data_IF_871442171126
#
_entry.id   IF_871442171126
#
_cell.length_a   1.000
_cell.length_b   1.000
_cell.length_c   1.000
_cell.angle_alpha   90.00
_cell.angle_beta   90.00
_cell.angle_gamma   90.00
#
_symmetry.space_group_name_H-M   'P 1'
#
loop_
_entity.id
_entity.type
_entity.pdbx_description
1 polymer ?
#
# COMPACT_ATOMS: atom_id res chain seq x y z
N UNK A 1 18.37 -12.00 -8.89
CA UNK A 1 18.13 -10.72 -9.88
C UNK A 1 18.08 -9.65 -8.48
N UNK A 2 18.66 -8.48 -8.77
CA UNK A 2 19.13 -7.88 -7.26
C UNK A 2 18.19 -6.65 -7.48
N UNK A 3 17.38 -5.98 -6.50
CA UNK A 3 16.43 -4.46 -6.88
C UNK A 3 17.05 -3.53 -5.59
N UNK A 4 17.43 -2.12 -6.22
CA UNK A 4 18.27 -1.16 -4.82
C UNK A 4 16.76 -0.68 -4.81
N UNK A 5 16.46 0.32 -3.73
CA UNK A 5 15.36 0.89 -3.39
C UNK A 5 15.30 1.87 -3.14
N UNK A 6 15.26 3.35 -3.21
CA UNK A 6 15.67 4.44 -2.54
C UNK A 6 14.18 5.06 -2.84
N UNK A 7 14.44 6.02 -1.90
CA UNK A 7 13.50 7.60 -2.30
C UNK A 7 15.06 8.90 -2.36
N UNK A 8 14.33 9.33 -3.69
CA UNK A 8 14.95 10.70 -4.08
C UNK A 8 15.31 11.67 -3.22
N UNK A 9 16.18 12.07 -2.50
CA UNK A 9 16.66 13.16 -1.48
C UNK A 9 16.06 14.64 -2.42
N UNK A 10 16.10 15.29 -3.48
CA UNK A 10 15.77 16.59 -3.99
C UNK A 10 14.03 16.12 -4.60
N UNK A 11 13.73 15.09 -5.20
CA UNK A 11 12.85 14.95 -5.92
C UNK A 11 11.49 14.13 -5.22
N UNK A 12 11.99 13.41 -3.72
CA UNK A 12 11.00 12.72 -3.07
C UNK A 12 10.31 11.17 -3.66
N UNK A 13 10.78 11.29 -4.77
CA UNK A 13 10.32 9.95 -5.66
C UNK A 13 11.01 8.67 -5.13
N UNK A 14 10.44 7.70 -4.89
CA UNK A 14 10.26 6.56 -5.32
C UNK A 14 11.28 5.82 -6.45
N UNK A 15 12.58 5.32 -6.05
CA UNK A 15 13.26 4.84 -7.60
C UNK A 15 13.45 3.22 -7.34
N UNK A 16 13.53 2.82 -7.78
CA UNK A 16 13.24 0.99 -8.51
C UNK A 16 14.51 0.80 -9.43
N UNK A 17 15.77 -0.15 -9.12
CA UNK A 17 16.73 -0.12 -10.37
C UNK A 17 17.01 -1.35 -10.33
N UNK A 18 17.18 -2.26 -11.00
CA UNK A 18 18.05 -3.35 -11.49
C UNK A 18 19.41 -3.49 -11.15
N UNK A 19 19.91 -3.83 -10.15
CA UNK A 19 21.72 -3.77 -9.49
C UNK A 19 22.63 -4.58 -10.21
N UNK A 20 23.43 -4.75 -10.35
CA UNK A 20 24.66 -6.13 -10.13
C UNK A 20 25.40 -5.62 -9.13
N UNK A 21 25.70 -5.95 -7.95
CA UNK A 21 26.83 -6.45 -6.81
C UNK A 21 27.59 -7.07 -6.63
N UNK A 22 28.91 -6.44 -6.17
CA UNK A 22 29.73 -7.71 -5.33
C UNK A 22 29.42 -7.80 -3.77
N UNK A 23 30.23 -8.35 -3.16
CA UNK A 23 29.73 -8.62 -1.65
C UNK A 23 30.85 -9.06 -0.61
N UNK A 24 30.84 -8.47 0.48
CA UNK A 24 31.71 -8.78 1.54
C UNK A 24 31.33 -8.83 2.64
N UNK A 25 30.55 -10.30 3.38
CA UNK A 25 30.14 -10.28 4.54
C UNK A 25 28.49 -8.95 4.38
N UNK A 26 28.41 -8.06 5.23
CA UNK A 26 27.50 -7.02 5.39
C UNK A 26 27.41 -5.75 4.51
N UNK A 27 28.56 -5.86 4.05
CA UNK A 27 29.33 -4.73 2.74
C UNK A 27 28.84 -5.33 1.85
N UNK A 28 28.13 -4.59 0.30
CA UNK A 28 27.38 -4.13 -0.92
C UNK A 28 28.11 -2.95 -1.54
N UNK A 29 28.88 -3.28 -2.67
CA UNK A 29 29.48 -2.46 -3.58
C UNK A 29 28.66 -2.68 -4.62
N UNK A 30 27.62 -2.07 -5.27
CA UNK A 30 26.89 -1.66 -6.73
C UNK A 30 27.69 -0.86 -7.77
N UNK A 31 28.55 -1.10 -8.66
CA UNK A 31 29.02 -0.44 -10.02
C UNK A 31 28.38 0.22 -10.51
N UNK A 32 28.49 1.78 -10.34
CA UNK A 32 27.67 2.91 -11.37
C UNK A 32 27.90 3.00 -13.19
N UNK A 33 27.94 1.83 -13.74
CA UNK A 33 28.48 1.65 -15.29
C UNK A 33 27.72 3.32 -15.55
N UNK A 34 28.78 3.52 -16.82
CA UNK A 34 28.16 4.55 -17.27
C UNK A 34 27.89 5.88 -16.70
N UNK A 35 28.43 6.59 -15.58
CA UNK A 35 28.29 7.41 -14.42
C UNK A 35 27.65 8.55 -15.33
N UNK A 36 27.78 9.29 -16.28
CA UNK A 36 27.36 10.44 -17.66
C UNK A 36 26.00 10.22 -18.14
N UNK A 37 25.74 9.17 -17.91
CA UNK A 37 24.29 8.80 -18.42
C UNK A 37 23.31 8.68 -17.32
N UNK A 38 23.84 8.71 -15.74
CA UNK A 38 22.97 8.27 -14.62
C UNK A 38 23.12 9.33 -13.72
N UNK A 39 22.21 9.96 -13.14
CA UNK A 39 21.91 10.39 -12.03
C UNK A 39 21.54 9.97 -10.67
N UNK A 40 21.07 8.66 -10.33
CA UNK A 40 20.83 8.05 -9.42
C UNK A 40 21.86 7.71 -7.99
N UNK A 41 23.04 7.83 -9.17
CA UNK A 41 23.76 7.70 -7.95
C UNK A 41 24.30 8.80 -6.79
N UNK A 42 23.68 9.88 -7.54
CA UNK A 42 24.02 11.52 -6.87
C UNK A 42 23.22 11.51 -5.41
N UNK A 43 22.38 10.59 -5.00
CA UNK A 43 21.58 10.61 -4.04
C UNK A 43 22.43 10.00 -2.82
N UNK A 44 23.00 9.40 -3.15
CA UNK A 44 24.17 8.77 -2.16
C UNK A 44 25.53 9.16 -1.80
N UNK A 45 26.02 10.90 -2.59
CA UNK A 45 26.39 11.29 -2.01
C UNK A 45 26.89 11.68 -0.76
N UNK A 46 25.68 11.99 -0.39
CA UNK A 46 25.53 11.75 1.43
C UNK A 46 25.04 10.51 1.85
N UNK A 47 25.15 10.18 2.99
CA UNK A 47 24.68 8.70 3.68
C UNK A 47 23.41 8.88 3.64
N UNK A 48 22.92 8.17 2.64
CA UNK A 48 20.93 7.92 2.44
C UNK A 48 20.80 6.53 2.48
N UNK A 49 19.20 6.43 3.23
CA UNK A 49 18.98 5.01 3.19
C UNK A 49 18.98 4.36 2.06
N UNK A 50 18.55 2.93 2.05
CA UNK A 50 17.93 2.43 0.78
C UNK A 50 17.64 0.80 1.84
N UNK A 51 17.02 0.37 0.06
CA UNK A 51 16.35 -1.37 0.38
C UNK A 51 16.94 -1.82 -0.59
N UNK A 52 17.48 -3.19 -0.42
CA UNK A 52 17.95 -4.10 -1.77
C UNK A 52 17.77 -5.35 -1.20
N UNK A 53 16.97 -6.22 -2.60
CA UNK A 53 16.57 -7.07 -2.67
C UNK A 53 17.57 -8.21 -3.12
N UNK A 54 18.52 -8.55 -2.02
CA UNK A 54 19.25 -9.71 -1.41
C UNK A 54 18.84 -11.20 -1.04
N UNK A 55 19.21 -12.12 -1.13
CA UNK A 55 18.84 -13.67 -0.21
C UNK A 55 17.54 -13.93 -0.69
N UNK A 56 16.89 -13.39 -1.73
CA UNK A 56 15.48 -13.55 -1.49
C UNK A 56 14.43 -12.82 -0.02
N UNK A 57 15.19 -11.98 0.33
CA UNK A 57 14.67 -10.90 0.79
C UNK A 57 14.75 -9.20 0.81
N UNK A 58 13.92 -8.37 1.21
CA UNK A 58 14.08 -6.96 1.27
C UNK A 58 15.58 -7.36 2.60
N UNK A 59 16.47 -6.31 2.34
CA UNK A 59 17.41 -5.68 3.54
C UNK A 59 17.82 -4.41 3.45
N UNK A 60 17.53 -3.86 4.60
CA UNK A 60 17.53 -2.30 4.75
C UNK A 60 19.40 -1.77 5.11
N UNK A 61 20.27 -0.71 4.54
CA UNK A 61 20.87 -0.64 4.66
C UNK A 61 21.28 1.16 4.32
N UNK A 62 22.69 1.54 4.53
CA UNK A 62 22.71 3.11 4.02
C UNK A 62 24.23 3.11 2.95
N UNK A 63 24.00 3.91 1.61
CA UNK A 63 24.40 3.83 0.84
C UNK A 63 25.64 5.20 0.99
N UNK A 64 26.67 4.99 0.44
CA UNK A 64 27.38 6.36 -0.06
C UNK A 64 28.24 5.80 -1.51
N UNK A 65 28.46 7.10 -2.36
CA UNK A 65 29.57 6.82 -3.12
C UNK A 65 30.92 7.08 -2.43
N UNK A 66 31.20 6.48 -3.37
CA UNK A 66 33.20 6.19 -3.44
C UNK A 66 33.50 6.75 -4.84
N UNK A 67 34.43 7.73 -4.60
CA UNK A 67 34.99 8.51 -6.36
C UNK A 67 36.18 7.57 -6.27
N UNK A 68 36.84 7.36 -8.04
CA UNK A 68 38.07 6.83 -7.41
C UNK A 68 39.26 8.05 -6.83
N UNK A 69 40.45 6.75 -6.72
CA UNK A 69 41.24 7.50 -6.03
C UNK A 69 41.63 7.80 -4.43
N UNK A 70 40.33 7.22 -3.66
CA UNK A 70 40.25 7.54 -2.69
C UNK A 70 40.45 5.93 -1.90
N UNK A 71 41.26 6.04 -0.57
CA UNK A 71 41.36 4.67 0.00
C UNK A 71 40.38 3.71 0.29
N UNK A 72 39.26 4.44 0.49
CA UNK A 72 37.74 3.80 0.65
C UNK A 72 37.36 2.93 -0.75
N UNK A 73 37.67 3.70 -1.68
CA UNK A 73 37.21 3.32 -3.18
C UNK A 73 37.96 2.26 -3.17
N UNK A 74 39.35 1.70 -3.12
CA UNK A 74 40.30 0.94 -3.12
C UNK A 74 39.78 -0.52 -2.81
N UNK A 75 38.99 -0.79 -1.41
CA UNK A 75 38.46 -1.50 -0.91
C UNK A 75 37.04 -1.79 -1.49
N UNK A 76 36.60 -0.64 -1.39
CA UNK A 76 34.85 -1.12 -2.12
C UNK A 76 35.30 -1.85 -3.94
N UNK A 77 36.37 -1.58 -4.13
CA UNK A 77 36.53 -2.34 -5.99
C UNK A 77 36.96 -3.58 -6.09
N UNK A 78 38.25 -3.75 -4.63
CA UNK A 78 38.27 -5.06 -4.02
C UNK A 78 37.27 -5.93 -3.77
N UNK A 79 36.04 -5.54 -3.12
CA UNK A 79 34.88 -6.54 -3.15
C UNK A 79 34.34 -6.48 -4.22
N UNK A 80 33.89 -5.75 -4.84
CA UNK A 80 33.61 -6.04 -6.47
C UNK A 80 33.90 -6.53 -7.52
N UNK A 81 35.23 -6.69 -7.14
CA UNK A 81 36.43 -7.36 -8.53
C UNK A 81 35.91 -9.08 -8.49
N UNK A 82 35.90 -9.36 -9.96
CA UNK A 82 35.34 -10.92 -9.84
C UNK A 82 36.60 -12.08 -9.66
N UNK A 83 37.48 -11.32 -9.82
CA UNK A 83 38.80 -11.89 -10.00
C UNK A 83 40.16 -10.93 -9.39
N UNK A 84 41.18 -11.49 -8.74
CA UNK A 84 42.26 -10.70 -8.49
C UNK A 84 42.65 -9.91 -9.62
N UNK A 85 42.82 -10.80 -10.75
CA UNK A 85 43.30 -10.20 -12.01
C UNK A 85 42.62 -9.30 -12.89
N UNK A 86 41.28 -8.84 -12.53
CA UNK A 86 40.74 -8.57 -13.47
C UNK A 86 40.77 -6.53 -13.02
N UNK A 87 41.10 -5.96 -14.21
CA UNK A 87 41.14 -4.50 -13.72
C UNK A 87 40.11 -3.93 -12.83
N UNK A 88 40.61 -2.80 -11.70
CA UNK A 88 39.92 -2.03 -10.87
C UNK A 88 39.09 -1.36 -11.88
N UNK A 89 37.34 -1.23 -11.76
CA UNK A 89 36.56 0.11 -12.23
C UNK A 89 37.27 1.13 -12.28
N UNK A 90 37.21 1.98 -12.77
CA UNK A 90 37.05 3.56 -13.10
C UNK A 90 35.71 4.18 -12.77
N UNK A 91 34.81 3.67 -12.75
CA UNK A 91 33.49 4.37 -12.38
C UNK A 91 33.41 4.20 -10.91
N UNK A 92 32.37 5.46 -10.68
CA UNK A 92 32.04 5.38 -9.10
C UNK A 92 31.46 4.15 -8.64
N UNK A 93 31.45 3.75 -7.35
CA UNK A 93 30.93 3.13 -6.61
C UNK A 93 30.56 3.65 -5.41
N UNK A 94 29.12 2.38 -5.27
CA UNK A 94 28.36 3.09 -4.09
C UNK A 94 28.69 1.80 -3.15
N UNK A 95 29.27 2.04 -2.21
CA UNK A 95 29.34 1.16 -1.07
C UNK A 95 27.90 1.20 0.04
N UNK A 96 27.37 0.19 0.39
CA UNK A 96 26.37 0.18 0.98
C UNK A 96 26.32 -0.58 2.12
N UNK A 97 26.24 -0.12 3.24
CA UNK A 97 26.28 -0.98 4.84
C UNK A 97 24.95 -1.15 4.68
N UNK A 98 24.92 -3.26 5.01
CA UNK A 98 23.63 -3.31 5.11
C UNK A 98 23.41 -3.20 7.06
N UNK A 99 22.69 -3.20 7.18
CA UNK A 99 22.45 -2.43 9.21
C UNK A 99 22.39 -4.55 9.44
N UNK A 100 22.87 -4.62 10.37
CA UNK A 100 23.41 -5.92 11.36
C UNK A 100 22.02 -6.65 11.66
N UNK A 101 21.13 -5.70 11.97
CA UNK A 101 19.64 -5.99 12.54
C UNK A 101 18.90 -5.82 11.25
N UNK A 102 19.52 -6.00 9.84
CA UNK A 102 18.12 -6.44 8.90
C UNK A 102 18.63 -8.09 9.16
N UNK A 103 19.08 -8.72 9.85
CA UNK A 103 18.90 -10.23 9.47
C UNK A 103 18.03 -10.20 10.94
N UNK A 104 17.78 -9.40 11.75
CA UNK A 104 16.79 -10.00 13.06
C UNK A 104 15.39 -9.50 12.90
N UNK A 105 15.00 -7.94 12.07
CA UNK A 105 14.26 -7.53 11.54
C UNK A 105 12.97 -8.02 10.77
N UNK A 106 12.86 -9.04 10.26
CA UNK A 106 11.86 -9.70 9.74
C UNK A 106 11.24 -10.29 11.13
N UNK A 107 11.32 -10.60 11.95
CA UNK A 107 10.81 -10.93 12.77
C UNK A 107 9.65 -9.83 13.55
N UNK A 108 9.95 -8.92 13.60
CA UNK A 108 9.39 -7.68 13.99
C UNK A 108 8.47 -7.10 13.08
N UNK A 109 9.02 -7.26 11.58
CA UNK A 109 8.34 -6.59 10.61
C UNK A 109 6.57 -7.41 10.25
N UNK A 110 7.39 -8.72 10.51
CA UNK A 110 6.11 -9.90 9.93
C UNK A 110 5.38 -9.84 10.90
N UNK A 111 5.32 -9.46 12.40
CA UNK A 111 4.72 -9.64 13.41
C UNK A 111 3.84 -8.33 13.53
N UNK A 112 4.95 -6.62 13.08
CA UNK A 112 3.63 -5.84 12.69
C UNK A 112 2.74 -5.79 11.47
N UNK A 113 3.02 -6.41 10.50
CA UNK A 113 2.30 -6.63 9.39
C UNK A 113 1.15 -7.70 9.92
N UNK A 114 1.39 -8.59 10.23
CA UNK A 114 0.53 -9.62 10.83
C UNK A 114 -1.00 -9.15 12.11
N UNK A 115 -0.26 -8.39 13.01
CA UNK A 115 -0.61 -7.20 13.81
C UNK A 115 -2.37 -6.50 13.16
N UNK A 116 -1.25 -5.62 12.15
CA UNK A 116 -2.07 -4.93 11.39
C UNK A 116 -3.34 -5.49 10.50
N UNK A 117 -2.79 -5.98 10.03
CA UNK A 117 -3.81 -7.66 9.02
C UNK A 117 -4.38 -7.71 9.84
N UNK A 118 -4.45 -7.87 10.86
CA UNK A 118 -6.00 -8.65 11.91
C UNK A 118 -6.76 -7.54 11.99
N UNK A 119 -5.49 -6.40 12.63
CA UNK A 119 -6.57 -5.08 13.21
C UNK A 119 -7.33 -4.50 11.98
N UNK A 120 -7.19 -4.53 10.58
CA UNK A 120 -7.77 -4.25 9.08
C UNK A 120 -9.10 -5.70 9.42
N UNK A 121 -8.37 -6.46 9.43
CA UNK A 121 -9.50 -7.78 9.03
C UNK A 121 -10.61 -7.58 9.92
N UNK A 122 -10.15 -7.25 11.38
CA UNK A 122 -11.66 -7.30 12.29
C UNK A 122 -12.19 -5.88 11.93
N UNK A 123 -11.71 -4.23 11.70
CA UNK A 123 -12.08 -3.24 11.79
C UNK A 123 -12.73 -3.23 10.81
N UNK A 124 -12.39 -3.88 9.32
CA UNK A 124 -13.17 -3.73 8.04
C UNK A 124 -14.21 -4.67 8.11
N UNK A 125 -14.10 -6.05 8.78
CA UNK A 125 -15.29 -6.60 8.68
C UNK A 125 -16.61 -5.96 9.54
N UNK A 126 -16.31 -5.92 11.26
CA UNK A 126 -17.35 -5.12 11.60
C UNK A 126 -17.62 -3.84 11.14
N UNK A 127 -16.82 -2.80 10.51
CA UNK A 127 -17.83 -1.93 9.58
C UNK A 127 -18.48 -1.95 8.22
N UNK A 128 -18.12 -3.16 7.72
CA UNK A 128 -18.92 -3.57 6.77
C UNK A 128 -20.22 -4.67 7.26
N UNK A 129 -19.91 -5.34 8.40
CA UNK A 129 -21.31 -5.46 8.50
C UNK A 129 -22.35 -4.35 9.07
N UNK A 130 -21.67 -3.55 9.92
CA UNK A 130 -22.44 -2.61 10.37
C UNK A 130 -23.11 -1.78 9.39
N UNK A 131 -22.19 -1.66 8.19
CA UNK A 131 -23.04 -0.51 7.35
C UNK A 131 -23.96 -1.22 6.33
N UNK A 132 -23.89 -2.65 6.39
CA UNK A 132 -24.54 -3.23 5.54
C UNK A 132 -26.41 -3.19 6.04
N UNK A 133 -26.09 -2.76 7.32
CA UNK A 133 -27.43 -3.08 8.59
C UNK A 133 -28.05 -1.83 7.63
N UNK A 134 -27.63 -0.64 6.97
CA UNK A 134 -28.34 0.17 6.76
C UNK A 134 -29.40 -0.38 4.80
N UNK A 135 -28.68 -0.56 4.20
CA UNK A 135 -29.53 -0.88 2.93
C UNK A 135 -30.41 -2.08 3.45
N UNK A 136 -29.66 -2.69 4.22
CA UNK A 136 -31.05 -3.91 4.49
C UNK A 136 -32.11 -3.58 5.27
N UNK A 137 -31.69 -2.82 6.05
CA UNK A 137 -33.23 -2.11 7.08
C UNK A 137 -33.80 -1.01 5.90
N UNK A 138 -33.30 -0.11 4.74
CA UNK A 138 -33.67 0.51 4.03
C UNK A 138 -34.92 -0.81 3.30
N UNK A 139 -34.34 -1.65 2.70
CA UNK A 139 -34.86 -2.56 1.43
C UNK A 139 -36.37 -2.98 2.04
N UNK A 140 -36.15 -4.02 3.75
CA UNK A 140 -37.18 -4.33 4.45
C UNK A 140 -38.52 -3.19 4.72
N UNK A 141 -37.85 -1.90 4.98
CA UNK A 141 -38.69 -0.71 4.99
C UNK A 141 -39.73 -0.14 3.62
N UNK A 142 -38.33 0.24 2.76
CA UNK A 142 -39.14 0.73 2.06
C UNK A 142 -40.07 0.26 0.79
N UNK A 143 -40.42 -1.00 1.09
CA UNK A 143 -41.76 -1.58 -0.18
C UNK A 143 -40.43 -2.03 -1.61
N UNK A 144 -42.29 -1.87 -2.20
CA UNK A 144 -41.55 -2.74 -3.80
C UNK A 144 -40.30 -1.74 -4.30
N UNK A 145 -39.06 -2.45 -5.13
CA UNK A 145 -38.05 -1.06 -5.57
C UNK A 145 -38.63 -0.55 -6.61
N UNK A 146 -39.61 -0.72 -6.95
CA UNK A 146 -40.04 0.16 -8.54
C UNK A 146 -40.82 2.05 -8.12
N UNK A 147 -40.67 2.13 -7.28
CA UNK A 147 -40.91 3.51 -6.99
C UNK A 147 -39.25 4.52 -6.58
N UNK A 148 -39.31 5.44 -7.87
CA UNK A 148 -38.09 6.07 -7.62
C UNK A 148 -37.60 6.74 -6.52
N UNK A 149 -38.76 6.90 -5.61
CA UNK A 149 -38.36 7.53 -3.87
C UNK A 149 -37.79 6.47 -2.97
N UNK A 150 -38.30 4.90 -3.28
CA UNK A 150 -37.34 3.70 -2.53
C UNK A 150 -36.03 3.61 -3.17
N UNK A 151 -35.47 2.96 -4.39
CA UNK A 151 -34.56 3.35 -5.38
C UNK A 151 -33.44 4.42 -4.56
N UNK A 152 -33.79 5.87 -4.40
CA UNK A 152 -33.38 6.72 -4.32
C UNK A 152 -32.50 6.73 -2.66
N UNK A 153 -33.60 6.11 -1.97
CA UNK A 153 -33.39 6.20 -0.40
C UNK A 153 -32.67 4.66 -0.18
N UNK A 154 -32.31 3.93 -0.79
CA UNK A 154 -31.68 2.61 -1.50
C UNK A 154 -30.18 3.42 -1.65
N UNK A 155 -29.61 3.90 -2.29
CA UNK A 155 -28.43 4.78 -2.27
C UNK A 155 -28.00 5.23 -1.88
N UNK A 156 -28.65 6.16 -0.97
CA UNK A 156 -28.55 6.74 0.54
C UNK A 156 -28.07 5.81 0.99
N UNK A 157 -28.77 4.76 1.88
CA UNK A 157 -28.49 3.70 2.63
C UNK A 157 -26.99 3.51 2.22
N UNK A 158 -27.58 3.07 0.95
CA UNK A 158 -25.52 2.46 0.46
C UNK A 158 -24.55 3.28 0.45
N UNK A 159 -25.01 4.88 0.52
CA UNK A 159 -23.43 6.15 0.61
C UNK A 159 -23.33 5.74 2.49
N UNK A 160 -24.03 5.74 2.84
CA UNK A 160 -24.43 5.55 4.48
C UNK A 160 -23.27 4.23 4.65
N UNK A 161 -23.33 3.14 4.29
CA UNK A 161 -22.45 1.96 4.36
C UNK A 161 -20.99 2.19 3.90
N UNK A 162 -20.98 2.78 2.90
CA UNK A 162 -19.09 3.23 2.14
C UNK A 162 -19.04 3.93 3.02
N UNK A 163 -19.72 4.83 4.25
CA UNK A 163 -19.09 6.09 4.80
C UNK A 163 -18.56 5.37 5.93
N UNK A 164 -19.33 4.31 6.71
CA UNK A 164 -19.11 3.35 7.61
C UNK A 164 -18.41 2.58 7.60
N UNK A 165 -17.78 1.84 6.34
CA UNK A 165 -17.06 0.63 6.11
C UNK A 165 -15.28 1.96 5.86
N UNK A 166 -15.33 3.39 4.66
CA UNK A 166 -14.37 3.79 5.03
C UNK A 166 -14.25 4.63 6.27
N UNK A 167 -14.89 4.84 7.28
CA UNK A 167 -14.60 5.40 8.43
C UNK A 167 -13.94 4.10 9.68
N UNK A 168 -13.95 3.14 9.12
CA UNK A 168 -13.20 1.80 9.97
C UNK A 168 -12.15 1.43 8.93
N UNK A 169 -11.77 1.55 7.76
CA UNK A 169 -10.61 1.51 7.37
C UNK A 169 -9.56 2.67 7.63
N UNK A 170 -10.51 3.77 7.62
CA UNK A 170 -9.81 5.34 7.87
C UNK A 170 -8.78 4.97 9.16
N UNK A 171 -9.83 4.35 10.10
CA UNK A 171 -9.44 4.08 11.40
C UNK A 171 -7.71 3.54 11.55
N UNK A 172 -7.58 2.26 10.72
CA UNK A 172 -6.48 1.47 11.00
C UNK A 172 -6.00 1.85 9.77
N UNK A 173 -6.20 2.91 8.86
CA UNK A 173 -4.95 3.20 8.06
C UNK A 173 -4.30 4.31 8.43
N UNK A 174 -4.84 5.42 9.14
CA UNK A 174 -4.20 6.44 9.59
C UNK A 174 -3.37 5.81 10.56
N UNK A 175 -3.00 4.91 11.24
CA UNK A 175 -2.06 4.11 12.32
C UNK A 175 -0.93 4.00 11.19
N UNK A 176 -1.19 3.42 9.83
CA UNK A 176 -0.06 3.31 9.28
C UNK A 176 0.31 4.21 8.50
N UNK A 177 -0.32 5.24 8.45
CA UNK A 177 -0.03 6.34 7.56
C UNK A 177 -0.56 7.59 8.43
N UNK A 178 0.14 7.79 8.87
CA UNK A 178 -0.71 9.49 9.94
C UNK A 178 -1.01 10.64 8.90
N UNK A 179 -0.23 10.85 8.12
CA UNK A 179 -0.70 11.93 7.14
C UNK A 179 -1.58 12.07 6.29
N UNK A 180 -2.19 10.89 5.97
CA UNK A 180 -3.60 10.16 5.56
C UNK A 180 -4.57 11.16 5.96
N UNK A 181 -5.63 11.80 5.35
CA UNK A 181 -6.63 12.54 6.12
C UNK A 181 -7.86 11.35 6.11
N UNK A 182 -8.26 11.46 6.98
CA UNK A 182 -9.52 10.53 7.13
C UNK A 182 -10.22 10.51 6.46
N UNK A 183 -11.00 12.28 6.30
CA UNK A 183 -12.26 12.47 6.24
C UNK A 183 -11.85 12.11 4.51
N UNK A 184 -11.27 12.39 3.38
CA UNK A 184 -10.52 12.17 1.84
C UNK A 184 -11.40 10.66 2.02
N UNK A 185 -10.57 10.24 2.72
CA UNK A 185 -10.76 8.06 2.99
C UNK A 185 -12.45 8.28 2.63
N UNK A 186 -12.70 8.37 4.09
CA UNK A 186 -14.62 8.29 4.00
C UNK A 186 -15.30 8.77 2.89
N UNK A 187 -15.00 10.50 2.42
CA UNK A 187 -15.47 10.80 1.22
C UNK A 187 -15.29 9.67 0.14
N UNK A 188 -14.28 10.04 -0.47
CA UNK A 188 -13.81 8.65 -1.63
C UNK A 188 -14.59 7.07 -1.56
N UNK A 189 -14.54 6.50 -0.34
CA UNK A 189 -15.50 5.53 -0.26
C UNK A 189 -16.93 5.61 -0.11
N UNK A 190 -17.21 6.45 0.66
CA UNK A 190 -19.24 6.81 0.27
C UNK A 190 -19.42 6.87 -1.08
N UNK A 191 -18.48 8.03 -1.80
CA UNK A 191 -19.01 8.04 -3.00
C UNK A 191 -18.94 7.31 -4.13
N UNK A 192 -17.19 6.34 -4.01
CA UNK A 192 -18.06 4.80 -4.55
C UNK A 192 -18.74 3.79 -4.39
N UNK A 193 -19.38 3.68 -2.92
CA UNK A 193 -20.46 3.15 -2.88
C UNK A 193 -21.87 3.68 -3.22
N UNK A 194 -22.01 4.84 -3.31
CA UNK A 194 -23.24 5.82 -3.81
C UNK A 194 -23.16 5.18 -5.56
N UNK A 195 -21.88 5.00 -6.14
CA UNK A 195 -21.65 4.78 -7.73
C UNK A 195 -22.36 3.48 -7.88
N UNK A 196 -21.73 2.71 -7.08
CA UNK A 196 -21.95 1.04 -7.10
C UNK A 196 -23.58 1.02 -6.69
N UNK A 197 -23.93 1.50 -6.12
CA UNK A 197 -25.56 1.51 -5.87
C UNK A 197 -26.47 1.86 -6.62
N UNK A 198 -25.89 2.84 -7.28
CA UNK A 198 -26.64 3.28 -8.73
C UNK A 198 -26.99 2.64 -9.79
N UNK A 199 -25.41 1.94 -9.78
CA UNK A 199 -25.77 1.39 -11.10
C UNK A 199 -26.10 0.45 -10.93
N UNK A 200 -25.74 -0.35 -9.40
CA UNK A 200 -26.55 -1.75 -9.48
C UNK A 200 -28.13 -2.04 -9.46
N UNK A 201 -28.61 -0.81 -8.68
CA UNK A 201 -29.98 -0.57 -8.75
C UNK A 201 -30.66 -0.02 -10.06
N UNK A 202 -29.81 0.34 -11.05
CA UNK A 202 -30.08 0.57 -12.53
C UNK A 202 -30.51 -0.80 -13.18
N UNK A 203 -29.36 -1.25 -12.77
CA UNK A 203 -29.09 -2.89 -13.67
C UNK A 203 -30.39 -3.24 -13.09
N UNK A 204 -30.74 -3.90 -11.83
CA UNK A 204 -31.88 -4.57 -11.30
C UNK A 204 -33.15 -4.03 -11.83
N UNK A 205 -33.59 -2.82 -11.82
CA UNK A 205 -34.80 -2.28 -12.11
C UNK A 205 -35.23 -2.03 -13.83
N UNK A 206 -33.88 -1.72 -14.44
CA UNK A 206 -33.94 -2.45 -16.13
C UNK A 206 -34.51 -3.28 -16.67
N UNK A 207 -35.78 -3.48 -16.79
CA UNK A 207 -36.50 -4.49 -17.90
C UNK A 207 -35.75 -4.78 -18.98
N UNK A 208 -35.15 -3.51 -19.70
CA UNK A 208 -35.01 -3.31 -20.76
C UNK A 208 -33.73 -4.37 -21.15
N UNK A 209 -32.60 -5.25 -20.62
CA UNK A 209 -32.04 -5.99 -20.84
C UNK A 209 -32.76 -7.13 -21.43
N UNK A 210 -33.45 -7.88 -20.69
CA UNK A 210 -33.69 -9.04 -21.22
C UNK A 210 -34.90 -8.82 -22.69
N UNK A 211 -34.97 -7.60 -22.84
CA UNK A 211 -35.56 -7.46 -24.33
C UNK A 211 -34.45 -6.93 -25.42
N UNK A 212 -33.22 -6.63 -24.95
CA UNK A 212 -31.85 -6.58 -25.86
C UNK A 212 -31.35 -7.74 -26.53
N UNK A 213 -30.48 -7.27 -27.67
CA UNK A 213 -30.03 -8.73 -28.32
C UNK A 213 -28.67 -8.83 -27.33
N UNK A 214 -28.72 -10.26 -27.55
CA UNK A 214 -27.46 -10.66 -26.36
C UNK A 214 -26.24 -10.26 -26.93
N UNK A 215 -26.18 -9.90 -27.83
CA UNK A 215 -24.48 -8.99 -28.45
C UNK A 215 -24.51 -7.61 -27.90
N UNK A 216 -25.36 -6.96 -27.56
CA UNK A 216 -25.80 -6.07 -26.41
C UNK A 216 -25.72 -6.17 -25.13
N UNK A 217 -26.57 -7.14 -24.80
CA UNK A 217 -26.83 -7.55 -22.88
C UNK A 217 -25.74 -7.20 -22.57
N UNK A 218 -24.57 -8.64 -22.92
CA UNK A 218 -23.54 -9.14 -22.35
C UNK A 218 -22.30 -8.25 -22.51
N UNK A 219 -22.03 -7.12 -22.96
CA UNK A 219 -20.96 -5.99 -22.82
C UNK A 219 -21.49 -5.32 -21.52
N UNK A 220 -22.81 -4.76 -21.90
CA UNK A 220 -23.28 -3.63 -20.75
C UNK A 220 -23.77 -4.28 -19.49
N UNK A 221 -23.80 -5.66 -19.55
CA UNK A 221 -24.20 -6.37 -17.76
C UNK A 221 -22.46 -6.10 -17.48
N UNK A 222 -21.67 -6.99 -17.91
CA UNK A 222 -20.26 -6.80 -18.14
C UNK A 222 -19.67 -5.59 -17.19
N UNK A 223 -19.70 -4.30 -18.42
CA UNK A 223 -19.64 -2.43 -18.10
C UNK A 223 -19.99 -2.74 -16.76
N UNK A 224 -21.56 -2.97 -16.40
CA UNK A 224 -21.69 -2.64 -15.59
C UNK A 224 -21.57 -3.26 -14.08
N UNK A 225 -21.21 -4.67 -14.27
CA UNK A 225 -20.21 -5.36 -12.82
C UNK A 225 -18.98 -5.04 -12.64
N UNK A 226 -18.41 -4.42 -13.93
CA UNK A 226 -16.95 -3.93 -13.76
C UNK A 226 -16.89 -2.47 -13.15
N UNK A 227 -17.89 -1.58 -13.44
CA UNK A 227 -18.40 -0.20 -12.36
C UNK A 227 -18.48 -1.09 -11.25
N UNK A 228 -19.14 -1.57 -10.95
CA UNK A 228 -19.53 -1.99 -9.27
C UNK A 228 -18.43 -2.35 -8.67
N UNK A 229 -17.65 -3.27 -9.09
CA UNK A 229 -16.39 -4.00 -8.36
C UNK A 229 -15.24 -3.10 -8.24
N UNK A 230 -14.88 -2.06 -9.49
CA UNK A 230 -13.91 -1.13 -9.13
C UNK A 230 -13.78 0.12 -8.49
N UNK A 231 -15.55 0.99 -8.78
CA UNK A 231 -15.71 2.25 -8.27
C UNK A 231 -14.87 3.04 -7.43
N UNK A 232 -15.01 1.73 -5.57
CA UNK A 232 -14.56 1.78 -4.67
C UNK A 232 -12.69 1.96 -4.76
N UNK A 233 -12.17 0.79 -5.33
CA UNK A 233 -10.77 0.75 -5.60
C UNK A 233 -10.33 2.02 -6.42
N UNK A 234 -10.95 2.76 -7.27
CA UNK A 234 -10.85 3.73 -7.64
C UNK A 234 -10.70 4.71 -6.99
N UNK A 235 -11.78 5.24 -6.57
CA UNK A 235 -11.60 6.23 -5.37
C UNK A 235 -11.04 6.41 -4.20
N UNK A 236 -10.86 4.94 -4.02
CA UNK A 236 -9.84 5.06 -2.46
C UNK A 236 -7.84 5.33 -3.47
N UNK A 237 -8.21 4.65 -4.70
CA UNK A 237 -6.56 4.65 -5.34
C UNK A 237 -6.74 6.58 -5.63
N UNK A 238 -7.23 7.56 -5.61
CA UNK A 238 -7.11 8.45 -5.81
C UNK A 238 -6.30 9.01 -4.12
N UNK A 239 -7.09 8.31 -3.04
CA UNK A 239 -6.26 8.85 -2.15
C UNK A 239 -4.88 8.58 -1.63
N UNK A 240 -4.88 7.46 -1.91
CA UNK A 240 -3.42 6.05 -1.74
C UNK A 240 -2.48 6.63 -2.62
N UNK A 241 -3.29 7.07 -3.93
CA UNK A 241 -1.64 7.49 -5.01
C UNK A 241 -0.78 8.59 -4.48
N UNK A 242 -0.96 10.04 -3.41
CA UNK A 242 -0.06 10.88 -3.27
C UNK A 242 0.54 10.30 -1.83
N UNK A 243 0.33 9.22 -1.12
CA UNK A 243 1.29 8.40 -0.41
C UNK A 243 2.15 7.14 -0.53
N UNK A 244 1.68 6.44 -1.19
CA UNK A 244 2.28 4.83 -1.58
C UNK A 244 2.70 5.50 -3.26
N UNK A 245 3.49 4.14 -3.25
CA UNK A 245 3.67 4.71 -4.54
C UNK A 245 3.89 2.86 -5.20
N UNK A 246 3.15 2.49 -6.28
CA UNK A 246 2.40 1.28 -6.57
C UNK A 246 1.15 0.94 -6.18
N UNK A 247 0.51 2.14 -5.74
CA UNK A 247 -0.85 1.75 -5.30
C UNK A 247 -1.71 1.63 -6.40
N UNK A 248 -1.52 1.66 -7.46
CA UNK A 248 -2.81 1.50 -8.65
C UNK A 248 -3.23 0.04 -8.71
N UNK A 249 -2.18 -1.16 -8.30
CA UNK A 249 -2.53 -2.49 -8.22
C UNK A 249 -4.49 -2.44 -6.93
N UNK A 250 -4.29 -1.14 -6.14
CA UNK A 250 -5.16 -1.34 -5.15
C UNK A 250 -6.69 -1.82 -5.61
N UNK A 251 -7.15 -1.24 -7.25
CA UNK A 251 -8.05 -1.44 -7.40
C UNK A 251 -8.28 -2.45 -7.83
N UNK A 252 -7.26 -3.13 -8.42
CA UNK A 252 -7.63 -4.80 -9.03
C UNK A 252 -7.65 -5.60 -7.29
N UNK A 253 -6.83 -5.30 -6.50
CA UNK A 253 -6.99 -5.37 -4.84
C UNK A 253 -8.65 -5.44 -4.28
N UNK A 254 -8.82 -4.63 -4.84
CA UNK A 254 -10.64 -4.24 -4.34
C UNK A 254 -11.63 -5.29 -4.63
N UNK A 255 -11.04 -5.10 -6.36
CA UNK A 255 -12.60 -5.65 -7.12
C UNK A 255 -11.99 -7.99 -7.14
N UNK A 256 -10.98 -8.28 -6.53
CA UNK A 256 -10.42 -9.27 -6.34
C UNK A 256 -11.16 -9.82 -5.05
N UNK A 257 -11.02 -8.70 -3.84
CA UNK A 257 -11.72 -9.14 -2.94
C UNK A 257 -13.13 -9.06 -2.56
N UNK A 258 -14.20 -8.00 -4.01
CA UNK A 258 -15.43 -7.95 -3.79
C UNK A 258 -15.85 -9.17 -4.39
N UNK A 259 -14.96 -9.56 -5.44
CA UNK A 259 -15.30 -11.55 -6.30
C UNK A 259 -15.08 -12.59 -5.46
N UNK A 260 -14.11 -12.65 -4.61
CA UNK A 260 -13.90 -13.47 -3.37
C UNK A 260 -15.11 -13.18 -2.24
N UNK A 261 -15.18 -12.78 -1.84
CA UNK A 261 -16.24 -12.02 -0.87
C UNK A 261 -17.71 -12.73 -1.44
N UNK A 262 -17.83 -12.24 -2.45
CA UNK A 262 -19.43 -12.52 -3.09
C UNK A 262 -19.30 -14.34 -3.77
N UNK A 263 -18.28 -14.93 -3.95
CA UNK A 263 -18.16 -16.20 -4.31
C UNK A 263 -18.22 -17.04 -2.57
N UNK A 264 -17.62 -16.22 -1.21
CA UNK A 264 -17.94 -17.15 -0.32
C UNK A 264 -19.51 -17.14 0.04
N UNK A 265 -20.12 -15.87 -0.09
CA UNK A 265 -21.40 -15.71 0.12
C UNK A 265 -21.99 -16.45 -0.41
N UNK A 266 -21.97 -16.62 -2.32
CA UNK A 266 -23.10 -17.64 -2.62
C UNK A 266 -23.08 -19.04 -2.47
N UNK A 267 -21.53 -19.93 -2.18
CA UNK A 267 -21.03 -20.94 -1.90
C UNK A 267 -21.37 -20.83 -0.18
N UNK A 268 -21.83 -20.45 0.81
CA UNK A 268 -22.61 -20.53 2.17
C UNK A 268 -23.45 -20.66 2.14
N UNK A 269 -24.09 -19.71 1.35
CA UNK A 269 -25.87 -19.22 1.89
C UNK A 269 -26.78 -19.87 0.99
N UNK A 270 -26.37 -20.13 -0.43
CA UNK A 270 -26.86 -20.93 -1.42
C UNK A 270 -27.49 -22.32 -1.23
N UNK A 271 -26.08 -23.51 -0.58
CA UNK A 271 -27.03 -24.51 -0.19
C UNK A 271 -27.44 -24.50 1.13
N UNK A 272 -27.95 -23.44 1.79
CA UNK A 272 -28.13 -23.37 2.94
C UNK A 272 -29.90 -22.37 3.22
N UNK A 273 -30.23 -21.72 2.13
CA UNK A 273 -30.96 -21.03 2.31
C UNK A 273 -32.37 -21.85 0.60
N UNK A 274 -33.29 -21.85 1.69
CA UNK A 274 -34.72 -23.04 0.99
C UNK A 274 -35.70 -22.58 1.23
N UNK A 275 -36.62 -23.03 0.30
CA UNK A 275 -38.18 -22.59 0.43
C UNK A 275 -38.99 -22.71 1.81
N UNK A 276 -39.35 -22.10 2.10
CA UNK A 276 -40.41 -22.20 3.36
C UNK A 276 -39.64 -22.23 5.06
N UNK A 277 -38.96 -22.14 4.74
CA UNK A 277 -37.44 -21.28 6.09
C UNK A 277 -38.49 -20.61 6.89
N UNK A 278 -38.24 -20.79 8.37
CA UNK A 278 -38.68 -19.40 9.05
C UNK A 278 -37.85 -18.87 9.24
N UNK A 279 -38.48 -17.07 9.10
CA UNK A 279 -37.73 -16.38 9.18
C UNK A 279 -36.54 -15.54 10.01
N UNK A 280 -36.63 -16.59 11.09
CA UNK A 280 -34.84 -16.44 11.93
C UNK A 280 -33.58 -17.05 11.40
N UNK A 281 -34.44 -18.05 10.31
CA UNK A 281 -32.94 -18.92 10.21
C UNK A 281 -32.46 -18.11 8.85
N UNK A 282 -33.86 -17.74 8.13
CA UNK A 282 -32.99 -17.06 6.78
C UNK A 282 -32.12 -16.01 6.49
N UNK A 283 -32.57 -15.41 8.60
CA UNK A 283 -31.60 -14.25 8.73
C UNK A 283 -30.45 -14.69 9.29
N UNK A 284 -30.59 -15.85 10.24
CA UNK A 284 -29.10 -15.76 10.57
C UNK A 284 -28.13 -16.28 9.56
N UNK A 285 -28.69 -16.89 8.15
CA UNK A 285 -28.16 -17.86 7.21
C UNK A 285 -27.04 -16.49 6.65
N UNK A 286 -28.48 -15.71 6.18
CA UNK A 286 -28.06 -14.34 5.57
C UNK A 286 -26.68 -13.27 6.78
N UNK A 287 -26.77 -13.13 7.62
CA UNK A 287 -26.12 -12.65 8.86
C UNK A 287 -24.53 -13.64 8.77
N UNK A 288 -24.57 -14.52 8.72
CA UNK A 288 -23.61 -15.46 8.69
C UNK A 288 -22.64 -15.68 7.66
N UNK A 289 -23.46 -15.54 6.52
CA UNK A 289 -22.94 -15.19 5.14
C UNK A 289 -22.29 -13.75 4.85
N UNK A 290 -23.13 -13.00 5.59
CA UNK A 290 -22.73 -11.45 4.97
C UNK A 290 -21.42 -11.55 6.33
N UNK A 291 -20.95 -11.97 7.35
CA UNK A 291 -20.21 -11.69 8.34
C UNK A 291 -18.97 -12.42 7.14
N UNK A 292 -19.51 -13.63 6.72
CA UNK A 292 -17.47 -14.39 6.02
C UNK A 292 -17.41 -13.80 4.58
N UNK A 293 -18.23 -13.49 4.06
CA UNK A 293 -18.30 -12.33 2.71
C UNK A 293 -17.65 -10.86 3.38
N UNK A 294 -17.43 -10.22 4.52
CA UNK A 294 -16.97 -9.09 4.66
C UNK A 294 -15.54 -9.47 5.29
N UNK A 295 -15.27 -10.61 6.30
CA UNK A 295 -13.92 -11.17 6.42
C UNK A 295 -13.43 -11.81 5.03
N UNK A 296 -13.54 -12.26 4.19
CA UNK A 296 -13.14 -12.56 3.23
C UNK A 296 -12.68 -11.21 2.19
N UNK A 297 -13.28 -10.40 1.95
CA UNK A 297 -12.96 -9.41 1.59
C UNK A 297 -11.94 -8.12 2.07
N UNK A 298 -12.50 -8.59 3.92
CA UNK A 298 -10.90 -7.81 4.51
C UNK A 298 -9.83 -8.70 4.68
N UNK A 299 -10.14 -9.89 4.60
CA UNK A 299 -8.56 -10.55 4.52
C UNK A 299 -7.70 -10.40 3.00
N UNK A 300 -8.53 -10.04 1.79
CA UNK A 300 -7.59 -9.62 0.29
C UNK A 300 -7.00 -8.40 0.61
N UNK A 301 -8.21 -7.40 0.60
CA UNK A 301 -7.36 -6.27 1.04
C UNK A 301 -6.58 -5.60 1.80
N UNK A 302 -6.40 -6.38 2.97
CA UNK A 302 -5.64 -6.46 4.07
C UNK A 302 -4.17 -6.87 4.17
N UNK A 303 -4.41 -8.50 3.00
CA UNK A 303 -3.40 -8.84 2.74
C UNK A 303 -2.44 -7.85 1.93
N UNK A 304 -2.94 -7.12 0.42
CA UNK A 304 -2.50 -6.26 -0.15
C UNK A 304 -1.94 -5.05 -0.02
N UNK A 305 -2.69 -4.50 1.12
CA UNK A 305 -2.44 -3.22 1.88
C UNK A 305 -1.10 -3.62 3.15
N UNK A 306 -0.60 -4.88 3.64
CA UNK A 306 0.42 -5.51 4.15
C UNK A 306 1.63 -5.29 3.26
N UNK A 307 1.34 -6.41 2.04
CA UNK A 307 2.71 -6.00 1.22
C UNK A 307 2.67 -4.68 0.14
N UNK A 308 1.75 -3.71 0.17
CA UNK A 308 1.90 -2.75 -0.63
C UNK A 308 3.01 -1.90 0.27
N UNK A 309 2.43 -1.88 1.75
CA UNK A 309 3.70 -0.77 3.19
C UNK A 309 5.08 -1.61 2.61
N UNK A 310 5.17 -3.26 2.59
CA UNK A 310 6.11 -3.73 2.96
C UNK A 310 6.97 -3.27 1.63
N UNK A 311 6.08 -3.19 0.32
CA UNK A 311 7.00 -2.86 -0.89
C UNK A 311 7.50 -1.98 -0.82
N UNK A 312 6.71 -0.01 -0.29
CA UNK A 312 7.07 1.04 -0.24
C UNK A 312 8.96 1.20 0.09
N UNK A 313 9.35 2.05 -0.40
CA UNK A 313 11.06 2.11 -0.01
C UNK A 313 11.21 2.81 1.11
N UNK A 314 11.96 2.41 2.21
CA UNK A 314 12.15 2.82 3.62
C UNK A 314 12.16 4.36 3.28
N UNK A 315 11.72 5.57 4.49
CA UNK A 315 12.14 6.27 4.50
C UNK A 315 13.64 6.44 5.10
N UNK A 316 14.00 7.12 5.17
CA UNK A 316 15.35 7.74 5.83
C UNK A 316 15.52 7.41 7.39
N UNK A 317 16.75 6.68 7.84
CA UNK A 317 16.97 6.01 9.05
C UNK A 317 17.55 7.43 9.98
N UNK A 318 17.00 7.48 10.74
CA UNK A 318 16.79 8.88 11.48
C UNK A 318 18.46 9.07 12.17
N UNK A 319 19.10 8.19 12.13
CA UNK A 319 20.41 8.15 12.83
C UNK A 319 21.42 8.90 11.78
N UNK A 320 21.28 8.60 10.39
CA UNK A 320 21.66 10.19 9.52
C UNK A 320 21.54 11.35 10.06
N UNK A 321 20.72 12.43 10.67
CA UNK A 321 20.22 13.48 10.67
C UNK A 321 21.02 13.78 13.00
N UNK A 322 20.77 12.66 13.49
CA UNK A 322 21.81 13.25 14.77
C UNK A 322 23.43 13.56 15.11
N UNK A 323 24.18 12.77 13.59
CA UNK A 323 25.67 12.32 13.21
C UNK A 323 26.08 14.29 13.04
N UNK A 324 25.07 14.67 12.16
CA UNK A 324 25.32 16.01 11.98
C UNK A 324 24.58 17.34 13.38
N UNK A 325 23.78 17.37 13.98
CA UNK A 325 23.53 18.01 14.78
C UNK A 325 24.66 17.93 15.90
N UNK A 326 25.03 17.10 16.15
CA UNK A 326 26.64 17.03 17.20
C UNK A 326 28.22 17.57 16.25
N UNK A 327 28.02 16.95 14.91
CA UNK A 327 29.21 17.86 13.97
C UNK A 327 29.09 18.97 13.74
N UNK A 328 27.85 19.97 13.75
CA UNK A 328 27.74 21.62 14.00
C UNK A 328 27.79 22.21 14.90
N UNK A 329 27.44 21.39 16.27
CA UNK A 329 27.85 21.62 17.52
C UNK A 329 29.27 21.93 18.16
N UNK A 330 30.23 20.92 17.14
CA UNK A 330 31.73 20.87 17.76
C UNK A 330 32.43 22.01 16.34
N UNK A 331 31.85 22.29 15.28
CA UNK A 331 32.68 22.79 14.47
C UNK A 331 32.08 24.55 15.10
N UNK A 332 30.89 25.06 15.60
CA UNK A 332 30.78 26.33 15.53
C UNK A 332 31.41 26.43 17.50
N UNK A 333 32.00 25.10 18.21
CA UNK A 333 32.69 25.47 19.21
C UNK A 333 34.20 25.57 19.21
N UNK A 334 34.48 25.00 18.26
CA UNK A 334 35.50 25.73 17.58
C UNK A 334 36.19 26.94 16.54
N UNK A 335 35.11 27.35 15.92
CA UNK A 335 35.30 29.02 15.79
C UNK A 335 34.99 30.54 16.55
N UNK A 336 35.08 30.41 17.94
CA UNK A 336 34.78 30.95 19.05
C UNK A 336 36.58 31.82 19.24
N UNK A 337 36.50 33.12 18.58
CA UNK A 337 37.79 33.85 18.49
C UNK A 337 38.39 33.58 19.87
N UNK A 338 39.99 33.32 20.45
CA UNK A 338 40.33 33.50 21.62
C UNK A 338 40.28 35.14 21.95
N UNK A 339 39.59 35.14 23.08
CA UNK A 339 39.29 36.96 23.48
C UNK A 339 40.99 37.38 23.89
N UNK A 340 41.13 38.42 23.07
CA UNK A 340 42.51 39.28 23.42
C UNK A 340 42.41 39.72 24.92
N UNK A 341 43.38 39.12 25.66
CA UNK A 341 43.80 39.74 26.73
C UNK A 341 44.73 40.46 26.28
N UNK A 342 44.12 41.57 26.76
CA UNK A 342 45.32 43.12 27.33
C UNK A 342 45.33 43.88 28.47
N UNK A 343 45.89 43.36 29.34
CA UNK A 343 46.47 44.40 30.41
C UNK A 343 46.78 45.64 30.21
N UNK A 344 46.07 47.06 30.59
CA UNK A 344 46.25 48.20 31.27
C UNK A 344 45.77 48.88 31.26
#
# INVERSE_FOLDING_TARGET
>A
MTELRYTGNRSGRAISLPVRYGRRGNEIVVRVGRPEAKTWWRNFTTHSSLSLWIDHRWRSGVGRVLMPGSRAYAYAAAIYRRSPSSELPTDPLVLIKLDPESDQGTAPGIRRGARLWRRWLLAVTIGEVLGFLFPSVTAVVAGPIDEPLAAATLVAAGTIEGGVLGWFQASVLHEALPRLDKRRWILATAFGAAIAWTVALTMIMSEGFQRWPTAAAIPALTAGVVVIVCCLGVAQWFVLRDHLVGAGGWIGATALAWVVGLSVFTAVTSPLWQPDQPTWLVLAIGLAGGCLMAAAMAGVTGSFLVWLLRAQPHTRCRAAQSGDRTSRTLLNRSRRPRATSRNR
#
